data_IF_412028707955
#
_entry.id   IF_412028707955
#
_cell.length_a   1.000
_cell.length_b   1.000
_cell.length_c   1.000
_cell.angle_alpha   90.00
_cell.angle_beta   90.00
_cell.angle_gamma   90.00
#
_symmetry.space_group_name_H-M   'P 1'
#
loop_
_entity.id
_entity.type
_entity.pdbx_description
1 polymer ?
#
# COMPACT_ATOMS: atom_id res chain seq x y z
N UNK A 1 -58.30 22.74 55.68
CA UNK A 1 -58.90 23.73 54.57
C UNK A 1 -58.17 24.47 53.99
N UNK A 2 -57.85 25.45 53.05
CA UNK A 2 -56.32 25.70 52.02
C UNK A 2 -56.70 27.13 52.98
N UNK A 3 -56.52 28.36 51.92
CA UNK A 3 -56.10 28.58 50.42
C UNK A 3 -55.15 29.26 50.12
N UNK A 4 -54.77 28.90 48.79
CA UNK A 4 -54.61 29.49 47.29
C UNK A 4 -53.48 30.65 47.73
N UNK A 5 -52.73 31.16 46.54
CA UNK A 5 -52.48 30.52 44.80
C UNK A 5 -52.56 32.03 44.40
N UNK A 6 -50.80 31.71 43.27
CA UNK A 6 -50.34 32.92 42.44
C UNK A 6 -49.27 32.25 41.49
N UNK A 7 -49.28 31.81 40.43
CA UNK A 7 -49.54 32.12 38.69
C UNK A 7 -47.52 31.94 38.30
N UNK A 8 -47.58 31.33 37.62
CA UNK A 8 -46.10 31.42 36.49
C UNK A 8 -46.61 32.47 36.11
N UNK A 9 -45.63 33.35 35.24
CA UNK A 9 -45.08 34.12 34.07
C UNK A 9 -44.23 34.35 33.46
N UNK A 10 -43.97 33.50 32.41
CA UNK A 10 -42.57 33.24 31.62
C UNK A 10 -41.89 34.74 30.97
N UNK A 11 -41.18 35.46 31.38
CA UNK A 11 -40.65 36.20 30.98
C UNK A 11 -39.52 35.93 29.50
N UNK A 12 -40.22 35.25 28.54
CA UNK A 12 -39.44 35.13 27.47
C UNK A 12 -40.31 34.82 26.12
N UNK A 13 -41.36 35.54 25.85
CA UNK A 13 -42.11 36.17 25.04
C UNK A 13 -42.07 37.40 23.78
N UNK A 14 -40.58 37.72 23.59
CA UNK A 14 -39.97 39.02 23.20
C UNK A 14 -39.27 38.82 22.26
N UNK A 15 -39.38 38.04 20.98
CA UNK A 15 -38.52 38.06 19.96
C UNK A 15 -39.34 37.09 18.59
N UNK A 16 -40.88 36.72 18.91
CA UNK A 16 -41.68 36.13 17.61
C UNK A 16 -42.65 36.99 17.13
N UNK A 17 -42.57 38.20 16.95
CA UNK A 17 -43.36 38.96 16.24
C UNK A 17 -43.15 40.07 15.17
N UNK A 18 -42.24 39.18 14.32
CA UNK A 18 -42.84 39.68 13.08
C UNK A 18 -43.91 39.22 12.56
N UNK A 19 -44.85 39.61 12.83
CA UNK A 19 -46.28 39.73 12.53
C UNK A 19 -46.18 40.40 11.02
N UNK A 20 -45.82 40.13 10.35
CA UNK A 20 -46.57 40.65 9.12
C UNK A 20 -48.16 41.22 9.31
N UNK A 21 -48.32 42.97 9.29
CA UNK A 21 -49.36 43.24 9.52
C UNK A 21 -50.36 43.18 8.52
N UNK A 22 -51.70 41.97 8.60
CA UNK A 22 -52.30 41.79 7.78
C UNK A 22 -53.26 42.81 6.69
N UNK A 23 -52.74 44.34 7.02
CA UNK A 23 -53.44 45.36 5.94
C UNK A 23 -52.04 45.63 4.83
N UNK A 24 -50.93 45.13 5.08
CA UNK A 24 -49.51 45.47 4.62
C UNK A 24 -49.39 44.17 3.50
N UNK A 25 -49.32 44.44 2.01
CA UNK A 25 -48.55 43.66 0.46
C UNK A 25 -46.98 43.61 1.21
N UNK A 26 -47.12 42.14 0.81
CA UNK A 26 -45.00 41.91 0.97
C UNK A 26 -44.39 42.93 -0.20
N UNK A 27 -43.50 43.51 -0.46
CA UNK A 27 -42.74 43.94 -1.46
C UNK A 27 -42.82 43.60 -2.52
N UNK A 28 -43.01 42.43 -2.64
CA UNK A 28 -42.85 41.35 -3.68
C UNK A 28 -44.15 41.75 -4.59
N UNK A 29 -45.52 41.56 -3.61
CA UNK A 29 -46.95 41.97 -4.45
C UNK A 29 -46.80 42.89 -4.83
N UNK A 30 -46.15 43.93 -4.76
CA UNK A 30 -46.23 45.36 -5.68
C UNK A 30 -46.20 45.37 -7.28
N UNK A 31 -45.53 44.03 -7.76
CA UNK A 31 -44.93 43.86 -9.40
C UNK A 31 -46.27 42.99 -10.06
N UNK A 32 -47.35 42.57 -9.14
CA UNK A 32 -48.50 41.84 -9.70
C UNK A 32 -49.24 42.30 -10.53
N UNK A 33 -49.51 42.06 -11.63
CA UNK A 33 -50.63 42.88 -12.61
C UNK A 33 -51.93 42.15 -12.74
N UNK A 34 -52.19 41.11 -11.97
CA UNK A 34 -53.57 40.73 -11.85
C UNK A 34 -54.08 41.28 -11.02
N UNK A 35 -55.45 40.59 -11.06
CA UNK A 35 -56.72 41.16 -10.74
C UNK A 35 -56.84 41.03 -8.87
N UNK A 36 -57.49 42.09 -8.58
CA UNK A 36 -57.40 41.86 -6.33
C UNK A 36 -57.91 40.52 -6.38
N UNK A 37 -58.76 39.85 -6.50
CA UNK A 37 -59.23 38.32 -5.79
C UNK A 37 -58.46 37.23 -6.39
N UNK A 38 -57.98 37.48 -6.89
CA UNK A 38 -56.55 36.64 -7.26
C UNK A 38 -55.31 36.68 -7.00
N UNK A 39 -54.79 37.76 -6.46
CA UNK A 39 -53.84 38.38 -5.49
C UNK A 39 -54.00 37.89 -4.11
N UNK A 40 -55.58 37.89 -3.79
CA UNK A 40 -56.41 37.66 -1.89
C UNK A 40 -56.04 35.78 -2.42
N UNK A 41 -56.55 35.24 -3.01
CA UNK A 41 -56.45 33.88 -3.70
C UNK A 41 -55.03 33.22 -3.57
N UNK A 42 -53.96 34.01 -3.91
CA UNK A 42 -53.06 33.61 -4.02
C UNK A 42 -51.78 33.45 -2.66
N UNK A 43 -52.63 35.26 -1.96
CA UNK A 43 -51.78 34.81 -0.33
C UNK A 43 -52.42 34.04 0.04
N UNK A 44 -53.96 33.62 0.26
CA UNK A 44 -54.56 32.45 1.12
C UNK A 44 -53.55 31.23 0.47
N UNK A 45 -53.44 31.17 -0.49
CA UNK A 45 -53.14 29.71 -1.06
C UNK A 45 -51.33 29.97 -0.05
N UNK A 46 -50.81 30.91 0.11
CA UNK A 46 -49.40 31.18 0.66
C UNK A 46 -49.55 31.01 1.72
N UNK A 47 -50.61 31.33 2.66
CA UNK A 47 -50.74 31.39 3.84
C UNK A 47 -51.08 29.67 4.40
N UNK A 48 -52.02 28.73 3.61
CA UNK A 48 -52.38 27.58 3.51
C UNK A 48 -50.90 26.47 3.53
N UNK A 49 -50.28 27.37 2.56
CA UNK A 49 -48.23 26.38 1.68
C UNK A 49 -47.65 26.19 3.01
N UNK A 50 -48.19 27.52 3.92
CA UNK A 50 -47.04 27.96 4.96
C UNK A 50 -47.32 27.10 6.34
N UNK A 51 -48.71 27.36 6.45
CA UNK A 51 -49.71 26.23 7.65
C UNK A 51 -49.18 24.99 7.37
N UNK A 52 -49.31 24.01 6.00
CA UNK A 52 -48.68 22.70 5.74
C UNK A 52 -47.37 22.77 5.92
N UNK A 53 -46.61 24.25 5.89
CA UNK A 53 -45.01 23.96 6.00
C UNK A 53 -44.53 23.81 7.27
N UNK A 54 -45.59 24.19 8.31
CA UNK A 54 -44.65 24.53 9.70
C UNK A 54 -45.46 23.19 10.04
N UNK A 55 -46.53 22.56 10.02
CA UNK A 55 -46.94 20.91 10.08
C UNK A 55 -46.14 19.48 9.91
N UNK A 56 -44.94 19.98 8.75
CA UNK A 56 -44.02 18.96 8.64
C UNK A 56 -43.04 18.89 9.65
N UNK A 57 -43.39 18.14 10.79
CA UNK A 57 -42.33 17.55 11.57
C UNK A 57 -41.27 17.46 11.16
N UNK A 58 -40.13 18.39 11.70
CA UNK A 58 -38.94 18.90 11.29
C UNK A 58 -38.42 17.76 12.02
N UNK A 59 -38.34 17.08 11.13
CA UNK A 59 -37.18 15.62 11.13
C UNK A 59 -35.77 15.72 11.96
N UNK A 60 -35.74 15.24 13.00
CA UNK A 60 -34.60 15.01 13.86
C UNK A 60 -33.00 15.53 12.49
N UNK A 61 -32.11 16.55 13.15
CA UNK A 61 -30.77 16.49 12.32
C UNK A 61 -30.49 15.22 12.76
N UNK A 62 -29.63 14.94 11.61
CA UNK A 62 -29.01 13.23 11.16
C UNK A 62 -27.50 13.92 11.01
N UNK A 63 -26.32 13.35 11.66
CA UNK A 63 -24.97 13.55 10.99
C UNK A 63 -24.42 13.08 10.19
N UNK A 64 -25.19 12.96 8.91
CA UNK A 64 -24.69 12.43 7.56
C UNK A 64 -24.22 13.86 6.48
N UNK A 65 -23.22 13.56 6.50
CA UNK A 65 -22.16 14.79 5.68
C UNK A 65 -22.62 14.96 4.49
N UNK A 66 -23.31 13.82 3.53
CA UNK A 66 -23.66 13.53 2.39
C UNK A 66 -25.32 13.72 2.23
N UNK A 67 -25.82 13.65 2.79
CA UNK A 67 -27.37 13.36 2.58
C UNK A 67 -27.42 15.03 3.35
N UNK A 68 -28.68 15.51 1.85
CA UNK A 68 -29.22 16.97 2.01
C UNK A 68 -30.45 17.22 2.86
N UNK A 69 -30.30 17.61 4.00
CA UNK A 69 -31.20 18.11 5.04
C UNK A 69 -31.97 19.65 5.34
N UNK A 70 -33.41 19.60 5.74
CA UNK A 70 -33.89 20.68 5.96
C UNK A 70 -33.18 21.54 6.94
N UNK A 71 -31.73 21.91 6.82
CA UNK A 71 -31.63 22.48 8.14
C UNK A 71 -30.34 23.48 7.07
N UNK A 72 -29.89 24.65 7.68
CA UNK A 72 -29.05 25.39 7.06
C UNK A 72 -27.46 24.58 6.95
N UNK A 73 -26.75 24.81 5.99
CA UNK A 73 -25.25 24.40 6.02
C UNK A 73 -24.62 23.84 7.28
N UNK A 74 -24.77 25.39 7.75
CA UNK A 74 -23.99 25.62 9.26
C UNK A 74 -24.60 25.09 10.84
N UNK A 75 -25.42 24.39 10.08
CA UNK A 75 -26.49 23.93 11.79
C UNK A 75 -25.79 23.19 12.15
N UNK A 76 -25.51 23.09 13.71
CA UNK A 76 -25.01 22.11 14.79
C UNK A 76 -25.47 21.85 15.57
N UNK A 77 -26.14 21.14 16.35
CA UNK A 77 -26.84 20.72 17.42
C UNK A 77 -26.34 21.34 18.75
N UNK A 78 -26.15 22.13 18.93
CA UNK A 78 -25.31 23.06 20.41
C UNK A 78 -25.35 21.89 21.53
N UNK A 79 -26.80 20.98 21.54
CA UNK A 79 -26.29 20.06 22.73
C UNK A 79 -26.09 18.66 22.77
N UNK A 80 -25.94 17.93 21.54
CA UNK A 80 -25.56 16.93 21.35
C UNK A 80 -24.17 16.91 20.27
N UNK A 81 -23.91 17.86 20.25
CA UNK A 81 -22.62 18.36 19.15
C UNK A 81 -21.36 16.72 19.83
N UNK A 82 -21.11 16.92 20.70
CA UNK A 82 -20.00 16.58 21.44
C UNK A 82 -20.40 15.02 21.94
N UNK A 83 -21.68 14.45 22.38
CA UNK A 83 -22.40 13.32 22.89
C UNK A 83 -21.90 12.05 22.34
N UNK A 84 -21.15 12.01 21.10
CA UNK A 84 -20.78 11.14 20.13
C UNK A 84 -19.21 10.55 20.10
N UNK A 85 -18.32 12.09 20.45
CA UNK A 85 -17.31 12.64 20.35
C UNK A 85 -16.58 11.10 21.16
N UNK A 86 -16.42 10.04 20.20
CA UNK A 86 -15.88 8.53 20.48
C UNK A 86 -13.86 9.03 20.68
N UNK A 87 -13.06 8.77 21.71
CA UNK A 87 -12.15 8.58 21.60
C UNK A 87 -11.33 7.19 21.30
N UNK A 88 -10.22 7.44 20.55
CA UNK A 88 -9.72 5.82 20.75
C UNK A 88 -10.99 4.87 19.97
N UNK A 89 -11.98 4.91 19.17
CA UNK A 89 -13.24 3.99 19.41
C UNK A 89 -12.63 2.54 18.15
N UNK A 90 -11.35 2.83 17.24
CA UNK A 90 -10.66 1.28 16.92
C UNK A 90 -9.25 1.21 17.28
N UNK A 91 -8.89 1.47 18.30
CA UNK A 91 -7.98 1.57 19.13
C UNK A 91 -7.77 -0.48 19.74
N UNK A 92 -7.20 -0.78 18.28
CA UNK A 92 -6.53 -2.64 18.24
C UNK A 92 -5.11 -2.42 19.38
N UNK A 93 -5.26 -3.37 20.54
CA UNK A 93 -4.11 -3.43 21.39
C UNK A 93 -2.96 -4.39 20.01
N UNK A 94 -1.74 -3.59 20.34
CA UNK A 94 -0.56 -4.44 20.08
C UNK A 94 -0.69 -5.37 20.61
N UNK A 95 -0.29 -6.50 19.79
CA UNK A 95 -0.11 -7.85 20.64
C UNK A 95 1.52 -8.34 20.49
N UNK A 96 1.78 -8.25 21.46
CA UNK A 96 4.05 -8.31 21.82
C UNK A 96 4.15 -9.13 20.81
N UNK A 97 3.92 -10.60 20.60
CA UNK A 97 4.55 -11.28 20.02
C UNK A 97 4.14 -10.79 18.02
N UNK A 98 3.06 -10.52 17.95
CA UNK A 98 2.35 -10.01 16.66
C UNK A 98 3.08 -8.60 15.60
N UNK A 99 3.27 -7.95 17.00
CA UNK A 99 3.97 -7.02 16.38
C UNK A 99 5.76 -7.37 16.64
N UNK A 100 6.29 -7.97 17.42
CA UNK A 100 7.70 -9.01 17.31
C UNK A 100 7.60 -9.37 15.61
N UNK A 101 6.61 -10.12 15.36
CA UNK A 101 6.59 -11.31 13.93
C UNK A 101 6.71 -10.13 12.66
N UNK A 102 6.28 -8.88 12.69
CA UNK A 102 6.04 -8.46 11.72
C UNK A 102 6.98 -7.22 11.61
N UNK A 103 7.65 -7.13 12.93
CA UNK A 103 9.21 -6.27 12.92
C UNK A 103 10.38 -6.93 11.89
N UNK A 104 10.04 -8.09 12.01
CA UNK A 104 11.09 -9.04 11.31
C UNK A 104 11.15 -8.69 9.66
N UNK A 105 10.70 -7.78 9.42
CA UNK A 105 10.31 -7.32 7.81
C UNK A 105 11.91 -6.25 7.63
N UNK A 106 11.55 -5.66 8.71
CA UNK A 106 12.78 -4.28 9.21
C UNK A 106 14.19 -5.48 8.83
N UNK A 107 14.20 -5.58 10.15
CA UNK A 107 15.79 -6.62 10.43
C UNK A 107 15.69 -7.64 9.25
N UNK A 108 14.57 -8.13 8.14
CA UNK A 108 15.56 -8.63 7.47
C UNK A 108 16.25 -7.91 6.05
N UNK A 109 15.48 -6.55 6.12
CA UNK A 109 16.12 -5.60 5.15
C UNK A 109 17.88 -5.37 5.83
N UNK A 110 17.54 -4.84 7.19
CA UNK A 110 18.69 -4.39 7.95
C UNK A 110 20.02 -5.45 7.46
N UNK A 111 19.47 -6.59 7.74
CA UNK A 111 20.79 -7.64 7.80
C UNK A 111 20.81 -7.94 6.50
N UNK A 112 20.30 -8.12 5.27
CA UNK A 112 20.89 -7.69 3.66
C UNK A 112 21.65 -6.78 3.51
N UNK A 113 21.22 -5.54 4.00
CA UNK A 113 22.37 -4.03 4.23
C UNK A 113 23.70 -4.60 4.92
N UNK A 114 23.28 -5.31 5.70
CA UNK A 114 24.66 -6.06 7.27
C UNK A 114 25.80 -6.84 5.79
N UNK A 115 24.88 -7.96 5.16
CA UNK A 115 25.56 -8.80 4.34
C UNK A 115 25.61 -8.41 3.34
N UNK A 116 25.77 -7.24 2.71
CA UNK A 116 25.82 -6.52 1.38
C UNK A 116 27.69 -5.76 2.24
N UNK A 117 27.50 -5.03 3.01
CA UNK A 117 28.29 -3.97 3.46
C UNK A 117 29.56 -4.78 4.27
N UNK A 118 29.10 -6.39 4.62
CA UNK A 118 30.32 -7.32 5.06
C UNK A 118 30.61 -8.09 3.68
N UNK A 119 30.14 -8.11 3.08
CA UNK A 119 30.94 -8.96 1.54
C UNK A 119 31.84 -7.93 0.84
N UNK A 120 31.70 -6.69 0.89
CA UNK A 120 32.31 -5.66 0.57
C UNK A 120 33.66 -5.51 0.96
N UNK A 121 33.15 -5.58 2.46
CA UNK A 121 35.11 -5.28 3.07
C UNK A 121 35.87 -6.36 3.34
N UNK A 122 34.88 -7.72 3.25
CA UNK A 122 35.95 -8.92 2.62
C UNK A 122 36.45 -8.78 1.76
N UNK A 123 35.50 -8.35 0.45
CA UNK A 123 36.46 -7.96 -0.65
C UNK A 123 37.43 -7.14 -0.72
N UNK A 124 37.51 -5.97 0.14
CA UNK A 124 38.42 -4.80 0.09
C UNK A 124 39.71 -5.00 0.50
N UNK A 125 39.16 -6.06 1.54
CA UNK A 125 40.46 -7.01 2.20
C UNK A 125 41.29 -8.04 1.65
N UNK A 126 40.77 -8.37 0.90
CA UNK A 126 40.96 -9.57 -0.09
C UNK A 126 41.33 -10.78 0.66
N UNK A 127 40.25 -10.79 1.46
CA UNK A 127 39.77 -11.86 2.08
C UNK A 127 38.89 -13.06 1.83
N UNK A 128 37.95 -12.56 0.71
CA UNK A 128 37.10 -13.19 0.06
C UNK A 128 37.28 -12.93 -0.97
N UNK A 129 37.22 -13.86 -2.75
CA UNK A 129 37.14 -13.93 -3.94
C UNK A 129 35.97 -13.51 -4.30
N UNK A 130 35.85 -12.41 -5.33
CA UNK A 130 34.27 -11.72 -5.23
C UNK A 130 33.62 -12.30 -6.67
N UNK A 131 34.42 -13.05 -7.14
CA UNK A 131 33.61 -14.30 -7.81
C UNK A 131 32.60 -15.45 -6.72
N UNK A 132 33.77 -16.01 -5.59
CA UNK A 132 32.96 -16.85 -4.81
C UNK A 132 31.20 -16.11 -4.41
N UNK A 133 31.53 -14.79 -4.23
CA UNK A 133 30.54 -14.21 -3.49
C UNK A 133 29.33 -13.96 -4.42
N UNK A 134 29.39 -13.81 -5.13
CA UNK A 134 28.53 -13.79 -6.26
C UNK A 134 28.23 -14.97 -6.98
N UNK A 135 29.43 -15.69 -7.25
CA UNK A 135 28.85 -17.14 -8.02
C UNK A 135 27.51 -18.02 -6.45
N UNK A 136 28.00 -17.73 -5.56
CA UNK A 136 26.90 -18.27 -4.20
C UNK A 136 25.72 -17.25 -4.25
N UNK A 137 25.81 -16.12 -4.51
CA UNK A 137 24.38 -15.25 -4.79
C UNK A 137 23.68 -15.72 -6.08
N UNK A 138 24.32 -16.06 -7.15
CA UNK A 138 23.30 -16.15 -8.56
C UNK A 138 22.76 -17.64 -7.97
N UNK A 139 23.76 -18.63 -7.56
CA UNK A 139 23.00 -20.20 -7.09
C UNK A 139 21.53 -19.71 -5.97
N UNK A 140 21.83 -19.52 -5.39
CA UNK A 140 20.57 -18.97 -4.12
C UNK A 140 19.46 -18.25 -4.80
N UNK A 141 19.98 -17.10 -5.74
CA UNK A 141 18.49 -16.28 -6.48
C UNK A 141 18.12 -17.46 -7.78
N UNK A 142 19.11 -17.91 -8.11
CA UNK A 142 18.19 -19.56 -8.94
C UNK A 142 17.80 -20.30 -8.66
N UNK A 143 18.07 -20.96 -7.18
CA UNK A 143 16.66 -21.37 -6.46
C UNK A 143 15.79 -20.84 -6.25
N UNK A 144 15.97 -19.71 -5.56
CA UNK A 144 14.71 -19.09 -5.31
C UNK A 144 13.90 -18.93 -6.31
N UNK A 145 14.28 -18.59 -7.09
CA UNK A 145 13.78 -18.51 -9.02
C UNK A 145 12.89 -19.95 -9.20
N UNK A 146 13.52 -21.28 -8.80
CA UNK A 146 12.89 -22.73 -8.82
C UNK A 146 11.32 -22.90 -7.83
N UNK A 147 12.41 -22.40 -7.05
CA UNK A 147 11.07 -22.35 -5.63
C UNK A 147 9.99 -21.07 -6.22
N UNK A 148 9.98 -20.21 -6.52
CA UNK A 148 9.12 -19.43 -6.74
C UNK A 148 8.13 -19.96 -8.12
N UNK A 149 9.40 -20.50 -9.33
CA UNK A 149 8.19 -21.50 -10.31
C UNK A 149 7.60 -22.27 -10.27
N UNK A 150 7.90 -23.23 -9.24
CA UNK A 150 7.77 -24.35 -8.62
C UNK A 150 5.73 -23.96 -8.10
N UNK A 151 6.02 -23.11 -6.92
CA UNK A 151 4.78 -22.79 -6.55
C UNK A 151 4.08 -22.13 -7.31
N UNK A 152 4.32 -21.45 -8.74
CA UNK A 152 3.03 -20.60 -9.38
C UNK A 152 2.87 -21.73 -9.95
N UNK A 153 3.75 -23.23 -10.44
CA UNK A 153 2.70 -24.20 -11.33
C UNK A 153 1.73 -24.63 -10.65
N UNK A 154 1.94 -24.61 -8.79
CA UNK A 154 1.09 -25.35 -8.16
C UNK A 154 -0.65 -24.43 -8.13
N UNK A 155 -0.55 -23.18 -8.02
CA UNK A 155 -1.14 -21.98 -7.82
C UNK A 155 -1.85 -22.09 -9.18
N UNK A 156 -1.33 -22.31 -10.72
CA UNK A 156 -2.22 -22.56 -11.70
C UNK A 156 -3.16 -23.79 -11.86
N UNK A 157 -2.33 -24.92 -11.27
CA UNK A 157 -2.84 -26.16 -11.53
C UNK A 157 -4.10 -26.05 -10.18
N UNK A 158 -4.52 -25.27 -9.35
CA UNK A 158 -5.54 -25.20 -8.46
C UNK A 158 -6.28 -24.53 -8.92
N UNK A 159 -5.84 -23.31 -9.74
CA UNK A 159 -7.56 -22.90 -10.09
C UNK A 159 -7.76 -22.87 -11.66
N UNK A 160 -6.94 -24.20 -12.47
CA UNK A 160 -7.67 -24.92 -13.18
C UNK A 160 -8.61 -25.83 -12.95
N UNK A 161 -8.16 -26.54 -11.67
CA UNK A 161 -9.08 -27.76 -11.15
C UNK A 161 -10.27 -26.89 -10.39
N UNK A 162 -10.22 -25.58 -10.09
CA UNK A 162 -11.51 -24.76 -9.47
C UNK A 162 -12.22 -24.55 -10.47
N UNK A 163 -11.64 -23.74 -11.93
CA UNK A 163 -12.88 -23.89 -12.87
C UNK A 163 -12.95 -24.79 -14.14
N UNK A 164 -12.38 -26.45 -14.13
CA UNK A 164 -13.07 -27.14 -14.48
C UNK A 164 -14.20 -28.06 -13.21
N UNK A 165 -13.80 -27.36 -12.18
CA UNK A 165 -15.36 -27.77 -11.11
C UNK A 165 -16.29 -26.96 -11.16
N UNK A 166 -15.89 -25.49 -11.38
CA UNK A 166 -16.75 -24.95 -11.38
C UNK A 166 -17.91 -24.85 -12.68
N UNK A 167 -16.82 -25.17 -14.01
CA UNK A 167 -18.01 -26.13 -15.33
C UNK A 167 -18.16 -26.94 -15.52
N UNK A 168 -18.30 -28.24 -14.58
CA UNK A 168 -19.04 -29.11 -14.15
C UNK A 168 -20.16 -29.04 -13.57
N UNK A 169 -20.07 -28.28 -12.49
CA UNK A 169 -21.25 -27.90 -11.85
C UNK A 169 -22.42 -26.99 -12.90
N UNK A 170 -21.65 -26.36 -14.05
CA UNK A 170 -22.41 -25.59 -14.67
C UNK A 170 -23.11 -26.75 -16.04
N UNK A 171 -22.69 -27.54 -16.22
CA UNK A 171 -22.90 -28.88 -17.15
C UNK A 171 -23.71 -29.64 -16.55
N UNK A 172 -24.15 -29.72 -15.04
CA UNK A 172 -24.89 -30.42 -14.42
C UNK A 172 -26.80 -29.90 -14.37
N UNK A 173 -26.57 -29.00 -14.82
CA UNK A 173 -28.25 -28.33 -14.23
C UNK A 173 -29.08 -28.90 -15.67
N UNK A 174 -30.15 -29.64 -15.43
CA UNK A 174 -30.81 -29.71 -16.50
C UNK A 174 -31.57 -28.64 -17.53
N UNK A 175 -31.26 -28.67 -18.63
CA UNK A 175 -31.97 -27.38 -19.35
C UNK A 175 -33.42 -27.89 -20.06
N UNK A 176 -33.95 -27.02 -18.41
CA UNK A 176 -35.45 -26.76 -18.56
C UNK A 176 -35.69 -26.42 -20.32
N UNK A 177 -35.95 -26.29 -21.00
CA UNK A 177 -36.25 -25.92 -22.56
C UNK A 177 -37.57 -25.28 -22.42
N UNK A 178 -37.20 -23.74 -22.90
CA UNK A 178 -38.69 -23.27 -23.12
C UNK A 178 -37.66 -22.53 -24.11
N UNK A 179 -38.57 -22.67 -25.50
CA UNK A 179 -38.45 -22.90 -27.41
C UNK A 179 -38.52 -20.43 -27.08
N UNK A 180 -37.66 -19.90 -27.79
CA UNK A 180 -37.75 -18.88 -28.42
C UNK A 180 -37.08 -18.77 -30.00
N UNK A 181 -38.17 -18.74 -30.95
CA UNK A 181 -37.45 -18.64 -32.58
C UNK A 181 -36.34 -17.85 -32.94
N UNK A 182 -35.59 -18.70 -33.55
CA UNK A 182 -34.86 -18.43 -34.81
C UNK A 182 -35.10 -17.38 -35.31
N UNK A 183 -34.03 -16.50 -35.63
CA UNK A 183 -33.77 -15.43 -37.01
C UNK A 183 -32.05 -15.40 -36.80
N UNK A 184 -31.30 -15.74 -38.15
CA UNK A 184 -30.24 -15.87 -38.55
C UNK A 184 -29.56 -14.56 -38.99
N UNK A 185 -28.46 -14.74 -38.98
CA UNK A 185 -27.28 -13.19 -39.09
C UNK A 185 -27.05 -12.80 -40.72
N UNK A 186 -27.19 -11.38 -40.54
CA UNK A 186 -26.75 -10.65 -41.68
C UNK A 186 -25.19 -10.26 -41.21
N UNK A 187 -24.53 -10.49 -42.51
CA UNK A 187 -23.20 -9.89 -42.36
C UNK A 187 -23.01 -8.25 -42.67
N UNK A 188 -22.36 -7.36 -42.09
CA UNK A 188 -22.09 -6.29 -42.70
C UNK A 188 -20.26 -5.53 -41.38
N UNK A 189 -19.38 -5.80 -42.05
CA UNK A 189 -18.16 -5.29 -41.75
C UNK A 189 -18.37 -3.59 -41.94
N UNK A 190 -17.84 -2.76 -41.02
CA UNK A 190 -17.26 -1.43 -41.09
C UNK A 190 -17.19 -0.60 -39.65
N UNK A 191 -15.51 -0.03 -39.30
CA UNK A 191 -14.98 0.72 -39.26
C UNK A 191 -14.88 1.40 -37.91
N UNK A 192 -14.10 1.37 -36.87
CA UNK A 192 -13.30 2.25 -35.94
C UNK A 192 -13.80 3.63 -35.66
N UNK A 193 -14.38 3.53 -34.27
CA UNK A 193 -13.87 4.93 -33.72
C UNK A 193 -13.59 4.67 -32.44
N UNK A 194 -12.95 3.86 -31.75
CA UNK A 194 -12.66 3.91 -29.72
C UNK A 194 -12.24 5.00 -29.42
N UNK A 195 -12.91 5.77 -29.10
CA UNK A 195 -12.63 6.69 -27.96
C UNK A 195 -11.82 6.20 -26.74
N UNK A 196 -10.50 7.08 -26.37
CA UNK A 196 -9.61 6.77 -25.48
C UNK A 196 -10.92 7.05 -23.76
N UNK A 197 -10.63 5.96 -22.92
CA UNK A 197 -11.18 6.20 -21.88
C UNK A 197 -9.83 5.68 -20.55
N UNK A 198 -9.12 6.81 -20.32
CA UNK A 198 -7.86 6.99 -18.87
C UNK A 198 -8.65 6.28 -17.92
N UNK A 199 -8.31 5.62 -17.50
CA UNK A 199 -8.69 4.71 -16.37
C UNK A 199 -7.08 4.31 -15.58
N UNK A 200 -6.64 4.84 -15.13
CA UNK A 200 -5.17 4.88 -14.01
C UNK A 200 -5.46 3.88 -13.22
N UNK A 201 -5.10 2.25 -14.03
CA UNK A 201 -4.70 1.59 -12.87
C UNK A 201 -3.57 1.13 -12.99
N UNK A 202 -2.78 0.90 -12.13
CA UNK A 202 -1.45 0.50 -12.23
C UNK A 202 -1.47 -0.92 -13.43
N UNK A 203 -1.14 -0.99 -14.53
CA UNK A 203 -1.16 -1.79 -15.41
C UNK A 203 -0.32 -2.69 -14.69
N UNK A 204 -0.58 -4.01 -14.24
CA UNK A 204 -0.05 -5.02 -14.19
C UNK A 204 0.07 -5.65 -15.65
N UNK A 205 0.62 -5.23 -16.45
CA UNK A 205 0.89 -6.21 -17.60
C UNK A 205 1.52 -7.10 -17.53
N UNK A 206 -0.13 -8.20 -17.82
CA UNK A 206 0.41 -9.61 -18.23
C UNK A 206 2.23 -9.97 -18.79
N UNK A 207 2.35 -10.83 -18.75
CA UNK A 207 3.63 -11.38 -19.43
C UNK A 207 3.38 -10.84 -20.81
N UNK A 208 4.33 -11.04 -21.61
CA UNK A 208 4.62 -10.45 -23.01
C UNK A 208 4.03 -12.36 -22.90
N UNK A 209 2.83 -12.74 -23.78
CA UNK A 209 2.58 -14.09 -24.40
C UNK A 209 2.26 -13.68 -25.80
N UNK A 210 3.25 -13.91 -26.84
CA UNK A 210 3.13 -14.10 -28.39
C UNK A 210 2.10 -15.16 -28.64
N UNK A 211 1.18 -14.60 -29.22
CA UNK A 211 -0.08 -16.05 -29.21
C UNK A 211 0.41 -16.36 -30.37
N UNK A 212 1.12 -16.09 -31.52
CA UNK A 212 1.97 -17.26 -32.93
C UNK A 212 2.84 -18.05 -32.89
N UNK A 213 3.25 -18.43 -31.64
CA UNK A 213 4.48 -19.14 -30.45
C UNK A 213 3.90 -20.29 -30.55
N UNK A 214 4.94 -21.75 -30.90
CA UNK A 214 4.12 -22.74 -30.35
C UNK A 214 4.67 -23.38 -29.04
N UNK A 215 5.37 -22.35 -28.20
CA UNK A 215 5.80 -22.45 -26.92
C UNK A 215 4.83 -22.47 -26.20
N UNK A 216 4.77 -23.01 -24.60
CA UNK A 216 3.99 -23.13 -23.58
C UNK A 216 4.20 -21.60 -23.26
N UNK A 217 2.97 -21.36 -22.89
CA UNK A 217 3.37 -19.29 -22.05
C UNK A 217 4.18 -19.72 -20.84
N UNK A 218 4.56 -20.78 -20.15
CA UNK A 218 5.50 -20.48 -19.11
C UNK A 218 6.47 -20.64 -19.61
N UNK A 219 7.09 -21.19 -20.71
CA UNK A 219 8.36 -21.06 -21.33
C UNK A 219 8.49 -19.78 -22.28
N UNK A 220 7.20 -19.16 -22.54
CA UNK A 220 7.79 -18.33 -23.10
C UNK A 220 8.54 -17.07 -21.79
N UNK A 221 7.19 -17.13 -20.43
CA UNK A 221 8.06 -16.29 -19.43
C UNK A 221 9.14 -16.47 -19.29
N UNK A 222 9.55 -17.79 -19.12
CA UNK A 222 10.85 -18.59 -18.91
C UNK A 222 11.96 -17.66 -19.35
N UNK A 223 11.68 -17.67 -21.06
CA UNK A 223 12.25 -17.36 -21.96
C UNK A 223 12.64 -15.79 -21.91
N UNK A 224 11.69 -15.07 -21.66
CA UNK A 224 11.59 -13.64 -21.18
C UNK A 224 12.33 -12.81 -20.22
N UNK A 225 12.42 -13.98 -19.03
CA UNK A 225 13.17 -13.48 -17.83
C UNK A 225 14.67 -14.17 -18.23
N UNK A 226 14.92 -14.90 -18.58
CA UNK A 226 16.54 -15.53 -18.96
C UNK A 226 16.82 -14.71 -19.97
N UNK A 227 16.13 -13.73 -21.07
CA UNK A 227 16.77 -12.71 -22.04
C UNK A 227 17.09 -11.62 -20.89
N UNK A 228 16.16 -11.09 -20.61
CA UNK A 228 16.28 -9.94 -19.60
C UNK A 228 17.43 -9.87 -18.56
N UNK A 229 17.37 -11.29 -18.21
CA UNK A 229 18.53 -11.44 -17.09
C UNK A 229 20.32 -11.50 -17.82
N UNK A 230 19.77 -12.40 -19.44
CA UNK A 230 21.19 -12.49 -20.29
C UNK A 230 21.86 -10.84 -20.62
N UNK A 231 20.48 -10.09 -21.30
CA UNK A 231 20.85 -8.43 -21.15
C UNK A 231 21.84 -7.57 -19.85
N UNK A 232 21.26 -7.93 -19.03
CA UNK A 232 21.57 -7.28 -17.47
C UNK A 232 23.21 -7.62 -17.09
N UNK A 233 23.49 -8.97 -17.84
CA UNK A 233 24.75 -9.43 -17.45
C UNK A 233 25.70 -8.89 -18.58
N UNK A 234 25.41 -9.01 -19.49
CA UNK A 234 26.23 -8.26 -20.82
C UNK A 234 25.92 -6.56 -20.55
N UNK A 235 24.98 -6.15 -20.01
CA UNK A 235 25.25 -4.60 -19.90
C UNK A 235 26.77 -4.27 -18.75
N UNK A 236 25.93 -4.91 -17.89
CA UNK A 236 27.03 -4.78 -16.24
C UNK A 236 28.77 -5.33 -17.29
N UNK A 237 29.16 -6.39 -17.66
CA UNK A 237 30.01 -6.42 -18.76
C UNK A 237 30.45 -5.11 -19.44
N UNK A 238 29.72 -5.03 -20.40
CA UNK A 238 30.31 -3.76 -20.55
C UNK A 238 30.78 -2.38 -20.24
N UNK A 239 29.41 -2.34 -18.88
CA UNK A 239 29.52 -1.10 -17.69
C UNK A 239 31.09 -0.85 -17.00
N UNK A 240 31.04 -2.10 -17.01
CA UNK A 240 32.16 -2.53 -15.49
C UNK A 240 33.23 -1.54 -15.53
N UNK A 241 33.92 -1.56 -16.68
CA UNK A 241 35.21 -0.33 -16.92
C UNK A 241 34.52 1.29 -16.32
N UNK A 242 33.46 1.22 -16.87
CA UNK A 242 32.93 2.75 -16.88
C UNK A 242 32.74 3.25 -15.32
N UNK A 243 32.01 2.12 -14.87
CA UNK A 243 31.69 1.74 -13.30
C UNK A 243 32.90 1.85 -12.66
N UNK A 244 33.89 1.00 -12.60
CA UNK A 244 35.73 1.50 -12.13
C UNK A 244 36.25 2.50 -12.19
N UNK A 245 35.90 3.32 -13.18
CA UNK A 245 36.20 4.51 -13.58
C UNK A 245 35.81 5.93 -13.02
N UNK A 246 34.52 5.61 -12.79
CA UNK A 246 33.78 6.84 -12.31
C UNK A 246 33.56 7.82 -11.15
N UNK A 247 34.47 7.36 -10.15
CA UNK A 247 34.72 7.83 -8.75
C UNK A 247 36.18 8.14 -9.02
N UNK A 248 36.88 8.06 -10.16
CA UNK A 248 38.26 7.98 -9.59
C UNK A 248 38.99 9.40 -9.20
N UNK A 249 38.14 10.42 -9.39
CA UNK A 249 38.98 11.85 -9.00
C UNK A 249 38.10 12.27 -7.85
N UNK A 250 37.41 11.45 -7.21
CA UNK A 250 37.07 11.54 -5.79
C UNK A 250 37.40 11.08 -4.97
N UNK A 251 37.90 11.67 -3.50
CA UNK A 251 39.03 10.93 -2.46
C UNK A 251 37.82 9.53 -1.73
N UNK A 252 38.40 8.94 -1.06
CA UNK A 252 38.19 7.58 -0.79
C UNK A 252 37.09 7.90 0.46
N UNK A 253 37.40 9.26 1.57
CA UNK A 253 36.75 9.47 2.86
C UNK A 253 35.28 10.10 2.18
N UNK A 254 35.18 10.81 0.96
CA UNK A 254 33.95 11.15 0.46
C UNK A 254 33.25 10.05 -0.12
N UNK A 255 33.69 9.11 -0.17
CA UNK A 255 33.08 8.04 -1.02
C UNK A 255 32.68 6.98 0.11
N UNK A 256 33.42 6.65 1.43
CA UNK A 256 32.33 5.88 2.25
C UNK A 256 31.55 7.13 3.08
N UNK A 257 31.63 8.06 2.84
CA UNK A 257 30.91 9.23 3.95
C UNK A 257 29.73 8.64 2.88
N UNK A 258 29.55 9.18 1.24
CA UNK A 258 28.36 9.30 0.56
C UNK A 258 27.50 7.70 0.51
N UNK A 259 28.40 6.99 0.72
CA UNK A 259 27.97 5.82 0.73
C UNK A 259 26.96 5.00 1.80
N UNK A 260 27.57 5.64 2.70
CA UNK A 260 27.19 5.46 4.71
C UNK A 260 25.92 6.19 4.76
N UNK A 261 25.77 7.04 3.93
CA UNK A 261 24.77 7.82 3.78
C UNK A 261 23.19 7.40 2.62
N UNK A 262 23.43 6.58 1.69
CA UNK A 262 23.07 6.11 0.54
C UNK A 262 22.01 5.40 1.03
N UNK A 263 23.24 4.43 2.16
CA UNK A 263 22.68 3.20 2.61
C UNK A 263 21.71 3.76 3.75
N UNK A 264 21.71 4.23 4.62
CA UNK A 264 20.85 5.15 5.38
C UNK A 264 19.56 5.34 4.35
N UNK A 265 19.46 5.89 3.54
CA UNK A 265 18.74 6.62 2.65
C UNK A 265 17.61 5.27 2.50
N UNK A 266 18.30 4.54 1.70
CA UNK A 266 17.80 2.85 1.48
C UNK A 266 17.33 2.68 2.78
N UNK A 267 17.40 2.46 3.79
CA UNK A 267 17.08 1.55 4.41
C UNK A 267 15.90 2.51 5.50
N UNK A 268 16.24 3.70 4.89
CA UNK A 268 14.62 4.74 6.09
C UNK A 268 13.44 5.29 4.85
N UNK A 269 13.85 4.84 3.41
CA UNK A 269 12.99 5.09 2.56
C UNK A 269 12.68 3.81 1.93
N UNK A 270 12.74 2.88 2.38
CA UNK A 270 12.20 1.03 2.26
C UNK A 270 11.00 1.06 2.73
N UNK A 271 9.90 0.14 1.45
CA UNK A 271 8.36 0.52 1.75
C UNK A 271 8.71 -1.31 2.29
N UNK A 272 8.15 -1.12 4.19
CA UNK A 272 7.88 -1.64 4.85
C UNK A 272 6.55 -2.46 4.91
N UNK A 273 5.62 -1.70 4.54
CA UNK A 273 4.40 -1.48 4.23
C UNK A 273 3.69 -3.05 3.52
N UNK A 274 2.57 -3.71 4.30
CA UNK A 274 2.51 -4.87 3.74
C UNK A 274 0.67 -3.95 2.55
N UNK A 275 -0.16 -3.61 2.58
CA UNK A 275 -0.63 -2.54 1.96
C UNK A 275 -1.64 -1.69 1.93
N UNK A 276 -1.59 -0.97 0.54
CA UNK A 276 -2.47 0.40 0.15
C UNK A 276 -2.83 1.52 0.38
N UNK A 277 -1.15 2.01 1.41
CA UNK A 277 -1.37 4.20 2.17
C UNK A 277 -0.29 4.53 1.14
N UNK A 278 -0.54 5.03 0.08
CA UNK A 278 0.54 6.11 -0.10
C UNK A 278 1.92 5.61 -0.73
N UNK A 279 1.79 4.91 -1.33
CA UNK A 279 3.16 3.78 -1.77
C UNK A 279 4.35 5.16 -1.92
N UNK A 280 5.73 5.24 -0.93
CA UNK A 280 6.46 5.72 -1.33
C UNK A 280 7.17 5.71 -2.28
N UNK A 281 8.09 5.84 -3.40
CA UNK A 281 8.39 5.62 -4.61
C UNK A 281 9.44 4.38 -3.90
N UNK A 282 9.25 3.20 -4.80
CA UNK A 282 10.08 2.00 -4.16
C UNK A 282 11.47 2.79 -4.90
N UNK A 283 11.38 3.34 -5.99
CA UNK A 283 12.76 3.65 -6.56
C UNK A 283 13.62 4.09 -5.94
N UNK A 284 12.89 5.44 -5.12
CA UNK A 284 14.14 6.03 -3.64
C UNK A 284 14.66 4.95 -3.09
N UNK A 285 14.43 4.20 -2.51
CA UNK A 285 15.37 3.49 -1.75
C UNK A 285 16.09 2.03 -2.37
N UNK A 286 15.62 1.56 -3.64
CA UNK A 286 16.39 1.12 -4.52
C UNK A 286 17.44 1.71 -5.45
N UNK A 287 17.03 2.33 -5.45
CA UNK A 287 18.18 4.11 -7.00
C UNK A 287 19.15 4.07 -5.70
N UNK A 288 18.63 4.55 -4.49
CA UNK A 288 19.78 4.88 -3.54
C UNK A 288 20.91 3.67 -2.74
N UNK A 289 20.74 2.83 -2.65
CA UNK A 289 20.91 1.26 -2.42
C UNK A 289 22.31 0.84 -3.99
N UNK A 290 21.39 1.05 -5.41
CA UNK A 290 22.85 0.53 -6.65
C UNK A 290 23.63 2.14 -5.96
N UNK A 291 23.21 3.15 -6.36
CA UNK A 291 24.23 3.90 -6.42
C UNK A 291 25.20 3.89 -5.23
N UNK A 292 24.42 3.66 -3.70
CA UNK A 292 25.89 3.20 -2.59
C UNK A 292 26.91 2.03 -3.34
N UNK A 293 26.02 1.25 -3.99
CA UNK A 293 26.89 -0.41 -4.52
C UNK A 293 27.15 0.34 -5.54
N UNK A 294 27.45 1.12 -6.32
CA UNK A 294 27.99 1.51 -7.97
C UNK A 294 29.46 2.52 -6.93
N UNK A 295 29.23 3.22 -6.10
CA UNK A 295 30.18 4.32 -5.87
C UNK A 295 31.07 3.54 -4.81
N UNK A 296 31.08 2.02 -4.31
CA UNK A 296 31.67 1.86 -3.55
C UNK A 296 32.85 0.54 -4.33
N UNK A 297 31.87 -0.15 -5.95
CA UNK A 297 32.42 -1.22 -6.74
C UNK A 297 33.75 -0.73 -6.98
N UNK A 298 33.46 1.55 -7.89
CA UNK A 298 34.42 1.82 -8.39
C UNK A 298 35.65 1.67 -7.60
N UNK A 299 35.73 1.78 -6.56
CA UNK A 299 37.35 1.43 -5.54
C UNK A 299 37.48 0.04 -5.87
N UNK A 300 37.32 -0.58 -5.95
CA UNK A 300 37.65 -2.35 -6.46
C UNK A 300 38.95 -1.88 -7.31
N UNK A 301 39.77 -3.39 -6.98
CA UNK A 301 41.39 -2.43 -8.23
C UNK A 301 40.90 -3.39 -9.35
N UNK A 302 39.96 -4.19 -9.64
CA UNK A 302 39.36 -5.06 -11.00
C UNK A 302 38.27 -5.15 -11.80
N UNK A 303 38.11 -4.94 -12.43
CA UNK A 303 36.72 -4.85 -13.35
C UNK A 303 36.20 -5.84 -13.46
N UNK A 304 36.28 -7.02 -12.66
CA UNK A 304 35.91 -8.47 -12.38
C UNK A 304 35.37 -7.92 -10.98
N UNK A 305 36.08 -7.63 -10.19
CA UNK A 305 35.54 -7.24 -8.70
C UNK A 305 34.15 -6.04 -8.76
N UNK A 306 34.30 -5.11 -9.95
CA UNK A 306 32.92 -3.78 -10.06
C UNK A 306 32.10 -4.82 -10.22
N UNK A 307 32.36 -5.28 -11.03
CA UNK A 307 31.07 -6.44 -12.47
C UNK A 307 30.77 -7.37 -11.21
N UNK A 308 31.20 -8.30 -10.42
CA UNK A 308 30.93 -9.24 -8.99
C UNK A 308 30.00 -8.55 -8.40
N UNK A 309 30.43 -7.22 -7.84
CA UNK A 309 29.65 -6.52 -6.54
C UNK A 309 28.53 -5.81 -7.44
N UNK A 310 28.62 -5.48 -8.23
CA UNK A 310 27.77 -4.38 -9.12
C UNK A 310 26.66 -5.78 -9.42
N UNK A 311 26.76 -6.76 -10.00
CA UNK A 311 25.66 -8.02 -9.92
C UNK A 311 24.69 -8.47 -8.75
N UNK A 312 25.87 -8.87 -7.49
CA UNK A 312 25.32 -8.84 -6.26
C UNK A 312 24.36 -7.93 -5.34
N UNK A 313 24.55 -6.83 -5.67
CA UNK A 313 23.73 -5.72 -5.42
C UNK A 313 22.55 -5.96 -5.93
N UNK A 314 22.11 -5.93 -7.32
CA UNK A 314 21.66 -5.98 -7.77
C UNK A 314 20.56 -7.51 -7.49
N UNK A 315 21.07 -8.30 -6.87
CA UNK A 315 20.46 -9.92 -6.15
C UNK A 315 20.12 -9.43 -4.37
N UNK A 316 20.87 -8.71 -4.47
CA UNK A 316 20.33 -8.24 -2.71
C UNK A 316 19.24 -7.30 -2.84
N UNK A 317 19.64 -6.15 -3.34
CA UNK A 317 18.31 -4.75 -3.41
C UNK A 317 17.93 -4.76 -4.55
N UNK A 318 17.56 -5.56 -5.41
CA UNK A 318 16.63 -5.56 -6.47
C UNK A 318 15.81 -6.77 -6.41
N UNK A 319 16.37 -8.19 -6.36
CA UNK A 319 15.52 -9.26 -6.67
C UNK A 319 14.94 -9.81 -5.59
N UNK A 320 16.13 -9.87 -4.24
CA UNK A 320 15.86 -10.39 -3.09
C UNK A 320 14.41 -9.62 -2.29
N UNK A 321 13.98 -8.43 -2.49
CA UNK A 321 13.24 -7.70 -1.58
C UNK A 321 11.46 -8.36 -2.03
N UNK A 322 11.73 -8.36 -3.70
CA UNK A 322 10.75 -9.30 -4.73
C UNK A 322 10.23 -10.91 -4.00
N UNK A 323 11.64 -11.26 -3.51
CA UNK A 323 11.51 -13.01 -3.47
C UNK A 323 10.79 -13.16 -1.85
N UNK A 324 11.11 -12.08 -0.74
CA UNK A 324 11.17 -12.15 0.58
C UNK A 324 9.35 -11.98 0.86
N UNK A 325 8.57 -10.94 -0.26
CA UNK A 325 7.12 -10.28 -0.36
C UNK A 325 6.59 -11.34 -1.12
N UNK A 326 6.77 -12.15 -1.18
CA UNK A 326 6.27 -13.58 -2.14
C UNK A 326 6.46 -14.22 -0.90
N UNK A 327 7.26 -14.85 -1.18
CA UNK A 327 7.69 -15.84 0.24
C UNK A 327 6.80 -15.87 1.65
N UNK A 328 6.57 -14.52 2.31
CA UNK A 328 5.98 -14.42 3.13
C UNK A 328 4.45 -14.17 2.92
N UNK A 329 4.01 -13.60 1.76
CA UNK A 329 2.54 -14.16 1.29
C UNK A 329 2.18 -15.63 1.30
N UNK A 330 3.38 -16.65 0.68
CA UNK A 330 2.77 -18.07 0.77
C UNK A 330 2.82 -18.87 1.96
N UNK A 331 4.20 -18.17 2.62
CA UNK A 331 4.89 -19.61 3.38
C UNK A 331 5.17 -18.74 5.09
N UNK A 332 3.91 -18.73 6.46
CA UNK A 332 5.01 -17.71 7.34
C UNK A 332 6.63 -18.32 7.75
N UNK A 333 6.19 -19.76 7.67
CA UNK A 333 7.48 -20.88 8.36
C UNK A 333 8.63 -20.04 7.29
N UNK A 334 8.46 -20.19 5.96
CA UNK A 334 9.45 -20.06 5.32
C UNK A 334 9.86 -18.73 5.55
N UNK A 335 9.45 -17.60 5.64
CA UNK A 335 9.65 -16.15 6.05
C UNK A 335 10.53 -15.96 7.49
N UNK A 336 9.97 -16.62 8.91
CA UNK A 336 10.68 -17.18 9.61
C UNK A 336 12.20 -17.85 9.49
N UNK A 337 12.09 -18.64 8.70
CA UNK A 337 13.55 -19.75 8.67
C UNK A 337 14.54 -18.85 7.67
N UNK A 338 14.31 -17.82 6.72
CA UNK A 338 14.82 -16.86 5.88
C UNK A 338 15.30 -15.74 7.35
N UNK A 339 14.21 -15.66 7.78
CA UNK A 339 14.45 -14.52 8.73
C UNK A 339 15.89 -15.03 9.92
N UNK A 340 16.02 -16.48 10.18
CA UNK A 340 16.88 -16.36 11.17
C UNK A 340 18.33 -16.88 10.53
N UNK A 341 18.39 -17.26 8.77
CA UNK A 341 19.13 -17.65 8.24
C UNK A 341 20.17 -15.84 7.96
N UNK A 342 19.07 -15.49 7.41
CA UNK A 342 19.55 -13.52 7.27
C UNK A 342 20.30 -12.82 8.93
N UNK A 343 19.77 -13.48 9.94
CA UNK A 343 20.24 -12.73 11.20
C UNK A 343 21.47 -13.98 11.71
N UNK A 344 21.68 -15.16 11.44
CA UNK A 344 22.61 -15.56 11.74
C UNK A 344 23.98 -15.40 10.64
N UNK A 345 23.79 -15.43 9.54
CA UNK A 345 24.55 -14.86 8.18
C UNK A 345 25.01 -13.51 8.96
N UNK A 346 24.27 -12.66 9.16
CA UNK A 346 24.53 -11.31 9.15
C UNK A 346 25.53 -10.84 10.00
N UNK A 347 24.93 -11.35 11.28
CA UNK A 347 26.02 -11.66 12.85
C UNK A 347 26.93 -12.33 12.66
N UNK A 348 27.42 -13.35 12.26
CA UNK A 348 28.72 -14.10 12.21
C UNK A 348 29.43 -13.53 10.96
N UNK A 349 29.14 -12.50 9.84
CA UNK A 349 29.80 -12.07 9.06
C UNK A 349 30.02 -11.05 9.57
N UNK A 350 29.73 -10.08 10.17
CA UNK A 350 29.81 -8.96 10.91
C UNK A 350 31.18 -9.31 11.76
N UNK A 351 30.70 -9.92 12.75
CA UNK A 351 32.35 -10.34 13.87
C UNK A 351 33.13 -11.12 12.82
N UNK A 352 32.86 -11.36 12.10
CA UNK A 352 33.98 -12.25 11.22
C UNK A 352 35.04 -10.89 10.71
N UNK A 353 34.27 -9.87 9.92
CA UNK A 353 35.03 -9.18 9.38
C UNK A 353 35.67 -8.23 10.51
N UNK A 354 35.21 -7.67 11.99
CA UNK A 354 35.90 -6.65 12.91
C UNK A 354 36.87 -7.61 13.25
N UNK A 355 36.73 -9.04 13.96
CA UNK A 355 37.95 -9.93 14.41
C UNK A 355 38.95 -10.48 13.75
N UNK A 356 38.66 -10.88 12.20
CA UNK A 356 39.98 -11.18 11.07
C UNK A 356 39.43 -12.53 10.66
N UNK A 357 38.48 -13.25 10.86
CA UNK A 357 38.01 -14.03 9.96
C UNK A 357 38.38 -15.54 10.62
N UNK A 358 38.19 -15.74 11.78
CA UNK A 358 38.55 -17.10 12.52
C UNK A 358 36.93 -17.68 12.61
N UNK A 359 37.22 -19.36 12.88
CA UNK A 359 35.71 -19.88 12.88
C UNK A 359 35.12 -19.44 14.01
N UNK A 360 35.66 -19.56 15.35
CA UNK A 360 35.41 -18.68 16.70
C UNK A 360 34.79 -17.72 16.40
N UNK A 361 35.54 -16.66 16.06
CA UNK A 361 34.71 -15.58 15.17
C UNK A 361 33.27 -15.47 14.94
N UNK A 362 33.13 -16.53 13.98
CA UNK A 362 31.97 -16.71 13.15
C UNK A 362 30.65 -16.66 14.43
N UNK A 363 30.83 -17.93 14.54
CA UNK A 363 30.57 -18.79 15.90
C UNK A 363 29.78 -17.96 16.74
N UNK A 364 30.71 -16.78 17.38
CA UNK A 364 30.49 -15.90 18.51
C UNK A 364 30.07 -14.72 18.07
N UNK A 365 30.27 -14.25 16.99
CA UNK A 365 29.36 -13.54 15.95
C UNK A 365 27.76 -13.65 15.80
N UNK A 366 27.35 -15.04 15.25
CA UNK A 366 26.15 -15.68 15.57
C UNK A 366 25.25 -15.61 16.29
N UNK A 367 25.75 -15.99 17.59
CA UNK A 367 25.16 -15.90 19.02
C UNK A 367 25.08 -14.67 19.43
N UNK A 368 25.97 -14.12 19.51
CA UNK A 368 26.33 -12.35 19.90
C UNK A 368 25.05 -11.51 18.90
N UNK A 369 24.96 -11.25 17.79
CA UNK A 369 24.66 -10.41 16.63
C UNK A 369 23.14 -11.53 16.82
N UNK A 370 22.83 -12.49 16.71
CA UNK A 370 21.04 -12.97 17.42
C UNK A 370 20.40 -12.86 18.39
N UNK A 371 21.90 -12.39 19.46
CA UNK A 371 21.19 -11.49 21.28
C UNK A 371 20.71 -10.57 20.63
N UNK A 372 21.64 -9.59 20.32
CA UNK A 372 21.76 -8.28 20.13
C UNK A 372 20.32 -7.84 19.36
N UNK A 373 20.24 -8.69 17.89
CA UNK A 373 18.98 -8.38 16.99
C UNK A 373 17.48 -8.77 17.81
N UNK A 374 17.68 -9.56 18.71
CA UNK A 374 16.34 -10.01 19.73
C UNK A 374 15.91 -9.11 20.77
N UNK A 375 17.03 -8.45 21.33
CA UNK A 375 17.12 -7.45 21.97
C UNK A 375 16.55 -6.33 21.65
N UNK A 376 17.24 -6.09 20.53
CA UNK A 376 17.00 -4.63 20.01
C UNK A 376 15.67 -4.63 19.34
N UNK A 377 15.53 -5.25 18.75
CA UNK A 377 13.72 -6.15 18.14
C UNK A 377 12.41 -6.04 19.49
N UNK A 378 12.76 -6.83 20.58
CA UNK A 378 11.81 -6.75 21.72
C UNK A 378 11.94 -5.52 22.33
N UNK A 379 13.12 -4.45 22.39
CA UNK A 379 12.92 -3.30 22.93
C UNK A 379 12.54 -2.28 22.36
N UNK A 380 12.40 -2.20 21.03
CA UNK A 380 11.58 -1.56 20.02
C UNK A 380 10.26 -1.82 20.10
N UNK A 381 10.15 -2.74 20.12
CA UNK A 381 8.10 -3.27 20.30
C UNK A 381 7.81 -2.74 21.20
N UNK A 382 9.13 -3.36 22.71
CA UNK A 382 7.85 -2.89 24.03
C UNK A 382 8.03 -1.29 24.08
N UNK A 383 9.00 -1.06 23.26
CA UNK A 383 8.91 0.83 22.99
C UNK A 383 7.64 1.24 22.43
N UNK A 384 7.16 0.68 21.02
CA UNK A 384 5.77 0.95 20.52
C UNK A 384 4.53 0.75 21.36
N UNK A 385 4.83 -0.51 21.92
CA UNK A 385 3.55 -0.41 23.32
C UNK A 385 3.20 0.45 23.97
N UNK A 386 4.45 0.85 24.69
CA UNK A 386 4.73 2.24 25.61
C UNK A 386 4.20 3.66 25.54
N UNK A 387 4.35 3.17 23.52
CA UNK A 387 4.02 4.67 22.60
C UNK A 387 2.36 4.50 22.44
N UNK A 388 1.52 3.52 22.59
CA UNK A 388 0.19 3.45 22.48
C UNK A 388 0.03 4.21 23.51
N UNK A 389 -0.11 4.43 24.81
CA UNK A 389 -0.53 5.32 25.87
C UNK A 389 -0.70 6.65 25.74
N UNK A 390 0.18 7.49 24.61
CA UNK A 390 0.33 8.51 23.91
C UNK A 390 -0.53 8.59 22.69
N UNK A 391 -1.59 7.61 22.11
CA UNK A 391 -1.89 7.58 21.22
C UNK A 391 -3.75 8.21 21.21
N UNK A 392 -3.70 9.24 20.60
CA UNK A 392 -5.02 10.07 21.16
C UNK A 392 -5.96 10.22 19.13
N UNK A 393 -6.96 9.34 19.07
CA UNK A 393 -7.93 10.06 17.76
C UNK A 393 -8.74 9.88 18.49
N UNK A 394 -9.75 11.19 18.14
CA UNK A 394 -10.67 11.67 18.42
C UNK A 394 -11.61 11.58 17.07
N UNK A 395 -12.59 10.39 17.17
CA UNK A 395 -13.34 10.15 15.77
C UNK A 395 -14.58 10.86 16.12
N UNK A 396 -15.18 11.72 15.20
CA UNK A 396 -16.69 12.50 15.26
C UNK A 396 -17.55 11.22 14.89
N UNK A 397 -18.74 11.52 15.03
CA UNK A 397 -20.07 10.65 15.14
C UNK A 397 -20.22 10.43 13.28
N UNK A 398 -19.56 11.72 13.08
CA UNK A 398 -20.06 11.92 11.29
C UNK A 398 -19.43 10.50 10.06
N UNK A 399 -20.50 10.01 9.83
CA UNK A 399 -20.35 8.83 8.85
C UNK A 399 -19.22 9.62 7.39
N UNK A 400 -18.74 9.37 7.21
CA UNK A 400 -17.72 9.69 5.46
C UNK A 400 -18.20 8.69 4.80
N UNK A 401 -18.66 9.19 3.66
CA UNK A 401 -19.25 8.66 2.43
C UNK A 401 -18.26 7.73 2.39
N UNK A 402 -19.22 6.56 2.34
CA UNK A 402 -18.32 5.06 1.67
C UNK A 402 -19.15 5.00 0.08
N UNK A 403 -18.06 5.26 -0.87
CA UNK A 403 -18.26 5.28 -2.52
C UNK A 403 -18.69 4.02 -2.47
N UNK A 404 -20.26 3.84 -2.77
CA UNK A 404 -20.67 2.60 -3.71
C UNK A 404 -20.16 2.48 -4.45
N UNK A 405 -18.95 1.80 -4.89
CA UNK A 405 -18.57 1.61 -6.41
C UNK A 405 -19.46 0.21 -6.90
N UNK A 406 -20.11 0.48 -7.64
CA UNK A 406 -20.92 -0.61 -8.35
C UNK A 406 -20.15 -1.26 -9.49
N UNK A 407 -20.05 -2.28 -8.96
CA UNK A 407 -19.01 -3.00 -10.03
C UNK A 407 -19.91 -3.59 -11.03
N UNK A 408 -20.15 -2.85 -12.17
CA UNK A 408 -21.36 -3.17 -13.57
C UNK A 408 -22.07 -1.85 -14.10
N UNK A 409 -21.73 -1.91 -15.36
CA UNK A 409 -22.56 -1.25 -16.16
C UNK A 409 -21.95 -1.94 -17.30
N UNK A 410 -23.44 -2.90 -17.74
CA UNK A 410 -23.34 -3.91 -18.87
C UNK A 410 -23.79 -2.91 -20.21
#
# INVERSE_FOLDING_TARGET
MPPSSSTFADAHATAKSSALNPNYLAPEDAYYHGSPAEAALSARKRKERVHNASHRRKGHYKKLLWFKQPFPDNYTDEKTFLDHLQRNPRMEPYEFWSLMANSTVIVQHVASVAIFCCSFTAIFQERVSPSSVVSWASFCTFMAWLLWDYWMGQEESEVAQSKAKVKDVQDEVPSTSLSASSIEPQSSQTNELTFASSSDTPTHQSPYIDPNSSLSPKNQQRLATAKSALLIYAALLGLSPILKSLTKSTTSDSIWAISTWLLCMNVAFFDYGTSNGSHLPASISTNSALMASTVLASRLPSTTHVFSLTLFSIEIFGLFPIFRRQLRAKSWYGHLALTIFLVTTAGGALFATLTGGHRGAWIAGIILGSLVTFLCMGSCCWWLISLQKYKNELHGPWDPARPVIRRRWD
#
